data_IF_032929036751
#
_entry.id   IF_032929036751
#
_cell.length_a   1.000
_cell.length_b   1.000
_cell.length_c   1.000
_cell.angle_alpha   90.00
_cell.angle_beta   90.00
_cell.angle_gamma   90.00
#
_symmetry.space_group_name_H-M   'P 1'
#
loop_
_entity.id
_entity.type
_entity.pdbx_description
1 polymer ?
#
# COMPACT_ATOMS: atom_id res chain seq x y z
N UNK A 1 11.17 -20.29 -16.48
CA UNK A 1 9.82 -20.13 -15.62
C UNK A 1 9.41 -18.82 -15.15
N UNK A 2 8.37 -18.18 -15.07
CA UNK A 2 7.94 -17.04 -14.08
C UNK A 2 8.01 -15.50 -14.83
N UNK A 3 7.65 -14.50 -15.99
CA UNK A 3 7.33 -13.68 -16.55
C UNK A 3 6.19 -13.46 -15.70
N UNK A 4 4.80 -14.52 -16.44
CA UNK A 4 3.49 -14.16 -16.18
C UNK A 4 3.37 -14.05 -14.17
N UNK A 5 3.83 -14.51 -13.52
CA UNK A 5 3.76 -14.26 -12.10
C UNK A 5 4.03 -13.08 -11.32
N UNK A 6 5.02 -12.65 -11.72
CA UNK A 6 5.73 -11.37 -11.48
C UNK A 6 4.53 -10.12 -12.01
N UNK A 7 3.92 -10.46 -13.27
CA UNK A 7 3.17 -9.18 -14.04
C UNK A 7 2.01 -9.25 -12.95
N UNK A 8 1.40 -10.19 -12.95
CA UNK A 8 0.07 -10.74 -12.53
C UNK A 8 -0.04 -10.30 -10.99
N UNK A 9 1.52 -9.87 -10.07
CA UNK A 9 1.67 -9.29 -8.60
C UNK A 9 1.58 -7.77 -8.62
N UNK A 10 2.16 -7.15 -10.14
CA UNK A 10 2.16 -5.60 -9.98
C UNK A 10 0.68 -5.11 -10.15
N UNK A 11 -0.04 -5.86 -10.51
CA UNK A 11 -1.31 -5.18 -10.65
C UNK A 11 -2.04 -5.39 -9.54
N UNK A 12 -1.98 -6.85 -8.89
CA UNK A 12 -2.76 -6.71 -7.41
C UNK A 12 -1.83 -6.17 -6.51
N UNK A 13 -0.50 -5.51 -6.84
CA UNK A 13 -0.04 -4.36 -5.38
C UNK A 13 -0.56 -3.16 -6.17
N UNK A 14 -1.09 -2.97 -7.13
CA UNK A 14 -1.68 -1.76 -7.35
C UNK A 14 -2.97 -1.28 -7.15
N UNK A 15 -4.23 -2.30 -6.83
CA UNK A 15 -5.16 -2.63 -6.76
C UNK A 15 -5.29 -2.39 -4.77
N UNK A 16 -3.99 -3.20 -3.95
CA UNK A 16 -4.37 -2.94 -2.90
C UNK A 16 -3.50 -1.90 -2.35
N UNK A 17 -2.45 -1.08 -3.11
CA UNK A 17 -2.07 0.63 -3.07
C UNK A 17 -3.42 1.28 -2.90
N UNK A 18 -4.39 1.16 -3.85
CA UNK A 18 -5.38 1.79 -4.00
C UNK A 18 -5.98 1.81 -3.22
N UNK A 19 -6.48 0.48 -2.40
CA UNK A 19 -7.53 0.01 -1.21
C UNK A 19 -6.93 0.87 0.23
N UNK A 20 -5.71 0.64 0.36
CA UNK A 20 -5.28 1.22 1.01
C UNK A 20 -5.02 2.78 1.43
N UNK A 21 -4.84 3.62 0.33
CA UNK A 21 -5.22 4.58 0.06
C UNK A 21 -6.65 4.82 0.60
N UNK A 22 -7.65 4.79 0.16
CA UNK A 22 -8.96 5.09 0.79
C UNK A 22 -9.18 4.76 1.88
N UNK A 23 -8.51 3.53 2.77
CA UNK A 23 -8.80 3.09 4.24
C UNK A 23 -7.72 4.43 4.89
N UNK A 24 -6.69 4.94 4.47
CA UNK A 24 -6.38 5.60 5.34
C UNK A 24 -7.30 7.48 5.11
N UNK A 25 -7.78 7.09 4.39
CA UNK A 25 -8.63 8.45 3.93
C UNK A 25 -9.81 8.59 4.80
N UNK A 26 -10.40 7.27 4.95
CA UNK A 26 -11.50 6.77 6.20
C UNK A 26 -11.32 6.90 7.44
N UNK A 27 -9.70 6.18 7.87
CA UNK A 27 -9.49 6.10 9.26
C UNK A 27 -8.63 8.12 9.94
N UNK A 28 -8.59 8.77 7.97
CA UNK A 28 -8.48 10.50 8.76
C UNK A 28 -10.10 10.97 9.02
N UNK A 29 -10.71 10.68 8.08
CA UNK A 29 -12.15 11.25 8.51
C UNK A 29 -12.27 11.01 10.21
N UNK A 30 -12.20 9.61 10.20
CA UNK A 30 -12.80 8.76 11.65
C UNK A 30 -12.40 9.65 12.73
N UNK A 31 -10.92 10.11 12.71
CA UNK A 31 -9.99 10.57 13.56
C UNK A 31 -10.43 12.07 13.38
N UNK A 32 -10.43 12.86 12.29
CA UNK A 32 -12.03 14.30 12.59
C UNK A 32 -12.79 14.38 13.08
N UNK A 33 -13.69 13.70 12.94
CA UNK A 33 -15.01 13.21 13.68
C UNK A 33 -15.27 12.68 15.23
N UNK A 34 -13.64 12.44 15.70
CA UNK A 34 -13.24 12.05 17.01
C UNK A 34 -13.81 10.55 17.30
N UNK A 35 -14.12 9.68 16.39
CA UNK A 35 -14.98 8.64 16.53
C UNK A 35 -13.72 7.34 16.38
N UNK A 36 -12.37 7.68 16.17
CA UNK A 36 -11.47 6.85 15.88
C UNK A 36 -10.82 6.54 17.57
N UNK A 37 -10.92 5.58 17.81
CA UNK A 37 -10.51 4.90 18.87
C UNK A 37 -8.88 4.42 18.90
N UNK A 38 -8.53 3.79 17.96
CA UNK A 38 -7.22 3.71 17.54
C UNK A 38 -6.16 4.30 16.39
N UNK A 39 -5.94 5.65 16.86
CA UNK A 39 -5.02 5.81 15.92
C UNK A 39 -3.80 5.58 15.64
N UNK A 40 -3.44 4.44 16.23
CA UNK A 40 -2.10 3.51 15.63
C UNK A 40 -2.08 2.96 14.85
N UNK A 41 -4.34 2.69 14.11
CA UNK A 41 -3.64 2.23 12.65
C UNK A 41 -3.62 3.12 11.26
N UNK A 42 -3.42 4.37 11.83
CA UNK A 42 -3.25 4.72 10.55
C UNK A 42 -1.49 5.15 10.33
N UNK A 43 -0.72 4.82 11.32
CA UNK A 43 0.63 4.33 11.35
C UNK A 43 0.58 3.05 10.59
N UNK A 44 0.17 1.99 11.16
CA UNK A 44 0.09 0.49 10.29
C UNK A 44 -0.35 0.76 8.85
N UNK A 45 -1.21 1.09 8.43
CA UNK A 45 -1.70 1.54 7.20
C UNK A 45 -0.59 2.36 6.01
N UNK A 46 -0.03 3.16 6.72
CA UNK A 46 0.76 4.12 5.93
C UNK A 46 2.17 3.24 6.25
N UNK A 47 2.58 2.44 7.09
CA UNK A 47 3.88 1.75 6.76
C UNK A 47 3.16 0.51 5.67
N UNK A 48 2.08 -0.12 5.64
CA UNK A 48 2.06 -1.17 4.67
C UNK A 48 2.19 -0.65 3.31
N UNK A 49 1.81 0.92 2.87
CA UNK A 49 1.76 1.42 1.64
C UNK A 49 3.02 1.59 1.54
N UNK A 50 4.04 1.89 2.77
CA UNK A 50 5.40 2.43 1.89
C UNK A 50 6.18 1.04 1.53
N UNK A 51 5.82 -0.44 2.25
CA UNK A 51 6.27 -1.39 2.26
C UNK A 51 6.36 -1.63 0.45
N UNK A 52 4.82 -1.91 -0.10
CA UNK A 52 4.39 -2.25 -1.43
C UNK A 52 4.79 -0.52 -2.43
N UNK A 53 5.07 0.38 -2.20
CA UNK A 53 5.80 1.33 -3.02
C UNK A 53 7.25 0.52 -2.94
N UNK A 54 7.98 0.42 -1.83
CA UNK A 54 9.54 -0.12 -1.53
C UNK A 54 9.63 -1.57 -2.59
N UNK A 55 8.90 -2.30 -2.66
CA UNK A 55 8.71 -3.57 -3.42
C UNK A 55 8.50 -3.66 -4.84
N UNK A 56 7.87 -2.40 -5.43
CA UNK A 56 7.51 -2.01 -6.71
C UNK A 56 8.71 -1.42 -7.01
N UNK A 57 9.41 -0.75 -6.10
CA UNK A 57 10.74 0.21 -6.71
C UNK A 57 11.78 -0.94 -6.76
N UNK A 58 12.19 -1.59 -6.33
CA UNK A 58 13.46 -2.75 -5.74
C UNK A 58 12.53 -3.54 -6.88
N UNK A 59 11.49 -4.04 -7.82
CA UNK A 59 11.38 -4.51 -8.95
C UNK A 59 11.89 -3.60 -10.07
N UNK A 60 11.95 -2.47 -9.85
CA UNK A 60 12.14 -1.92 -10.96
C UNK A 60 13.91 -1.53 -11.28
N UNK A 61 14.36 -1.51 -10.08
CA UNK A 61 15.65 -1.69 -9.90
C UNK A 61 16.53 -2.75 -10.40
N UNK A 62 15.95 -3.59 -9.84
CA UNK A 62 17.06 -5.10 -10.69
C UNK A 62 16.78 -4.96 -12.18
N UNK A 63 15.86 -4.48 -12.91
CA UNK A 63 15.78 -4.64 -14.05
C UNK A 63 16.40 -3.76 -14.94
N UNK A 64 16.90 -2.77 -14.07
CA UNK A 64 17.94 -1.31 -14.56
C UNK A 64 19.37 -1.68 -14.50
N UNK A 65 19.87 -2.82 -13.47
CA UNK A 65 21.15 -3.69 -13.44
C UNK A 65 21.55 -4.44 -14.44
#
# INVERSE_FOLDING_TARGET
>A
MNKKTKKVDVNKNKTELISLKKAVLNLKFQRSIGQLENTSEIKKTRRKIAQIKTSLSNNHGEKNA
#
